data_IF_094486350606
#
_entry.id   IF_094486350606
#
_cell.length_a   1.000
_cell.length_b   1.000
_cell.length_c   1.000
_cell.angle_alpha   90.00
_cell.angle_beta   90.00
_cell.angle_gamma   90.00
#
_symmetry.space_group_name_H-M   'P 1'
#
loop_
_entity.id
_entity.type
_entity.pdbx_description
1 polymer ?
#
# COMPACT_ATOMS: atom_id res chain seq x y z
N UNK A 1 -50.29 63.98 28.85
CA UNK A 1 -48.91 63.82 29.45
C UNK A 1 -48.15 62.98 29.49
N UNK A 2 -47.83 63.18 27.96
CA UNK A 2 -47.04 62.14 27.19
C UNK A 2 -45.35 62.32 27.73
N UNK A 3 -44.37 61.83 28.09
CA UNK A 3 -43.21 61.06 27.77
C UNK A 3 -42.28 61.10 26.75
N UNK A 4 -41.67 61.57 26.09
CA UNK A 4 -40.88 61.70 24.86
C UNK A 4 -39.60 60.59 25.20
N UNK A 5 -39.42 59.80 24.33
CA UNK A 5 -37.94 59.03 24.60
C UNK A 5 -36.88 60.09 23.68
N UNK A 6 -35.48 60.11 24.30
CA UNK A 6 -34.88 60.72 23.87
C UNK A 6 -33.84 60.22 22.66
N UNK A 7 -33.61 60.72 21.90
CA UNK A 7 -33.07 60.47 20.72
C UNK A 7 -31.23 60.14 20.73
N UNK A 8 -30.87 59.06 21.11
CA UNK A 8 -29.58 59.10 21.11
C UNK A 8 -28.95 58.95 20.00
N UNK A 9 -27.21 59.45 19.81
CA UNK A 9 -26.97 59.63 18.17
C UNK A 9 -26.15 58.39 18.28
N UNK A 10 -26.12 57.38 16.84
CA UNK A 10 -25.59 56.89 16.21
C UNK A 10 -23.85 57.06 16.46
N UNK A 11 -23.35 56.11 17.14
CA UNK A 11 -21.98 56.17 16.88
C UNK A 11 -21.51 55.92 15.59
N UNK A 12 -20.82 57.08 15.18
CA UNK A 12 -19.72 57.22 13.61
C UNK A 12 -19.22 55.97 13.23
N UNK A 13 -18.95 55.64 12.52
CA UNK A 13 -18.61 54.96 12.10
C UNK A 13 -16.78 54.58 12.01
N UNK A 14 -16.20 53.78 12.27
CA UNK A 14 -14.72 53.32 12.35
C UNK A 14 -14.40 53.47 10.89
N UNK A 15 -13.24 54.37 11.13
CA UNK A 15 -12.68 54.57 9.63
C UNK A 15 -12.13 53.08 8.68
N UNK A 16 -12.67 53.28 7.54
CA UNK A 16 -12.16 52.20 6.56
C UNK A 16 -10.67 51.84 7.26
N UNK A 17 -10.03 51.14 6.91
CA UNK A 17 -8.83 50.77 6.97
C UNK A 17 -7.79 51.56 5.35
N UNK A 18 -6.79 51.83 4.93
CA UNK A 18 -6.06 52.41 3.82
C UNK A 18 -6.18 51.18 2.86
N UNK A 19 -6.44 51.75 1.43
CA UNK A 19 -6.24 50.63 0.53
C UNK A 19 -4.79 50.55 0.66
N UNK A 20 -4.71 48.91 0.42
CA UNK A 20 -3.31 48.51 0.37
C UNK A 20 -2.39 49.38 -0.24
N UNK A 21 -0.89 49.76 0.08
CA UNK A 21 -0.08 50.39 -0.61
C UNK A 21 0.15 49.18 -1.67
N UNK A 22 0.40 50.86 -3.14
CA UNK A 22 0.44 50.05 -4.15
C UNK A 22 1.97 49.35 -4.61
N UNK A 23 2.39 47.88 -3.86
CA UNK A 23 3.79 47.21 -4.02
C UNK A 23 4.52 48.16 -5.15
N UNK A 24 5.19 48.74 -5.03
CA UNK A 24 6.16 49.09 -6.07
C UNK A 24 7.52 48.39 -6.16
N UNK A 25 8.19 48.42 -7.45
CA UNK A 25 9.37 47.64 -8.01
C UNK A 25 10.10 47.66 -6.76
N UNK A 26 10.68 48.50 -6.30
CA UNK A 26 11.69 49.04 -5.45
C UNK A 26 11.18 48.00 -3.99
N UNK A 27 10.29 47.72 -3.88
CA UNK A 27 9.71 47.19 -2.71
C UNK A 27 9.66 45.25 -3.03
N UNK A 28 9.52 45.23 -4.14
CA UNK A 28 9.66 44.26 -4.31
C UNK A 28 11.64 43.60 -4.43
N UNK A 29 11.98 44.35 -4.93
CA UNK A 29 13.63 44.36 -4.79
C UNK A 29 14.25 43.99 -3.51
N UNK A 30 13.55 44.92 -2.68
CA UNK A 30 13.78 44.75 -1.18
C UNK A 30 13.54 43.89 -0.57
N UNK A 31 12.68 43.45 -0.79
CA UNK A 31 11.95 41.97 -0.18
C UNK A 31 12.61 40.98 -0.60
N UNK A 32 13.20 40.75 -1.68
CA UNK A 32 13.86 40.02 -2.68
C UNK A 32 15.24 39.47 -1.95
N UNK A 33 15.56 40.62 -1.78
CA UNK A 33 17.00 40.79 -0.88
C UNK A 33 17.10 40.27 0.12
N UNK A 34 16.37 40.84 1.38
CA UNK A 34 15.92 40.67 2.58
C UNK A 34 15.60 38.50 2.51
N UNK A 35 14.81 38.19 1.26
CA UNK A 35 14.75 36.97 1.13
C UNK A 35 15.51 35.86 0.15
N UNK A 36 16.51 35.69 -0.01
CA UNK A 36 17.23 34.94 -0.75
C UNK A 36 16.80 33.91 -1.42
N UNK A 37 16.20 32.86 -0.25
CA UNK A 37 15.74 31.49 -0.49
C UNK A 37 14.16 31.72 -0.56
N UNK A 38 13.08 32.84 -1.22
CA UNK A 38 12.15 32.90 -1.22
C UNK A 38 11.61 32.01 -2.64
N UNK A 39 12.32 32.61 -3.70
CA UNK A 39 12.39 31.60 -5.10
C UNK A 39 12.45 29.75 -4.80
N UNK A 40 13.10 29.56 -4.11
CA UNK A 40 13.24 28.00 -3.36
C UNK A 40 11.79 27.99 -3.03
N UNK A 41 11.40 28.50 -1.86
CA UNK A 41 10.05 28.50 -1.11
C UNK A 41 8.91 28.40 -2.42
N UNK A 42 8.65 29.35 -2.84
CA UNK A 42 8.04 29.85 -3.93
C UNK A 42 8.17 29.54 -5.16
N UNK A 43 8.61 28.25 -5.81
CA UNK A 43 8.64 27.89 -7.28
C UNK A 43 7.59 28.51 -8.03
N UNK A 44 6.44 28.83 -7.51
CA UNK A 44 5.29 28.98 -8.47
C UNK A 44 5.76 31.16 -8.88
N UNK A 45 7.09 31.34 -8.15
CA UNK A 45 7.31 32.78 -8.37
C UNK A 45 7.66 32.98 -10.22
N UNK A 46 8.77 31.78 -10.13
CA UNK A 46 9.80 31.47 -11.24
C UNK A 46 8.62 31.49 -12.54
N UNK A 47 7.60 31.54 -12.34
CA UNK A 47 6.40 31.21 -13.76
C UNK A 47 6.16 32.40 -13.86
N UNK A 48 6.05 33.42 -12.48
CA UNK A 48 5.10 34.67 -13.04
C UNK A 48 6.14 35.87 -13.51
N UNK A 49 7.71 35.42 -13.27
CA UNK A 49 8.48 35.99 -13.84
C UNK A 49 9.56 36.01 -15.36
N UNK A 50 8.40 37.13 -15.92
CA UNK A 50 9.49 37.13 -17.61
C UNK A 50 10.96 38.01 -17.88
N UNK A 51 11.68 37.09 -18.45
CA UNK A 51 13.17 37.08 -18.34
C UNK A 51 13.06 38.41 -19.41
N UNK A 52 13.83 39.12 -18.86
CA UNK A 52 14.12 40.23 -19.64
C UNK A 52 14.48 40.18 -20.64
N UNK A 53 14.12 40.73 -21.99
CA UNK A 53 14.53 40.90 -23.45
C UNK A 53 15.80 41.83 -23.80
N UNK A 54 17.03 40.63 -23.23
CA UNK A 54 18.37 41.51 -23.29
C UNK A 54 18.67 43.34 -22.68
N UNK A 55 19.36 42.76 -21.94
CA UNK A 55 20.30 43.93 -21.41
C UNK A 55 21.42 43.28 -20.63
N UNK A 56 22.83 42.83 -21.47
CA UNK A 56 23.84 42.62 -21.10
C UNK A 56 24.56 43.01 -19.58
N UNK A 57 24.54 42.00 -18.86
CA UNK A 57 25.22 42.44 -17.49
C UNK A 57 25.29 41.05 -16.34
N UNK A 58 26.06 40.51 -15.79
CA UNK A 58 26.35 39.30 -15.01
C UNK A 58 25.30 38.86 -14.63
N UNK A 59 23.99 39.61 -13.87
CA UNK A 59 23.02 39.34 -13.23
C UNK A 59 22.19 38.28 -14.09
N UNK A 60 21.92 38.62 -15.46
CA UNK A 60 21.41 37.67 -15.98
C UNK A 60 21.77 36.65 -16.31
N UNK A 61 22.88 36.23 -16.33
CA UNK A 61 24.03 34.81 -16.59
C UNK A 61 23.81 34.28 -15.25
N UNK A 62 23.34 34.26 -14.38
CA UNK A 62 23.42 34.02 -12.86
C UNK A 62 21.57 33.59 -12.78
N UNK A 63 20.83 34.36 -13.39
CA UNK A 63 19.37 33.88 -13.59
C UNK A 63 18.62 32.53 -14.59
N UNK A 64 19.69 32.77 -15.72
CA UNK A 64 19.63 31.63 -16.20
C UNK A 64 20.33 30.11 -15.89
N UNK A 65 21.41 30.21 -15.38
CA UNK A 65 22.23 29.31 -15.00
C UNK A 65 21.70 28.89 -13.88
N UNK A 66 20.75 29.45 -12.96
CA UNK A 66 19.91 28.90 -11.55
C UNK A 66 18.39 28.26 -12.84
N UNK A 67 17.82 28.81 -13.23
CA UNK A 67 16.73 28.17 -14.25
C UNK A 67 17.46 26.75 -14.92
N UNK A 68 18.77 26.99 -15.49
CA UNK A 68 19.02 25.36 -16.35
C UNK A 68 19.38 24.76 -14.94
N UNK A 69 19.85 24.76 -13.67
CA UNK A 69 20.28 24.12 -12.98
C UNK A 69 19.60 23.74 -12.00
N UNK A 70 17.99 24.08 -11.86
CA UNK A 70 16.49 23.70 -11.62
C UNK A 70 15.79 22.70 -12.76
N UNK A 71 16.03 23.03 -13.98
CA UNK A 71 15.21 22.19 -14.84
C UNK A 71 16.41 21.09 -15.02
N UNK A 72 17.47 20.80 -14.89
CA UNK A 72 18.36 19.71 -14.97
C UNK A 72 17.76 19.01 -13.48
N UNK A 73 17.65 19.12 -12.51
CA UNK A 73 17.21 18.87 -11.13
C UNK A 73 16.00 18.07 -11.31
N UNK A 74 14.49 19.19 -11.96
CA UNK A 74 13.56 18.19 -12.48
C UNK A 74 13.60 17.61 -13.44
N UNK A 75 14.18 17.62 -14.15
CA UNK A 75 14.47 16.19 -15.46
C UNK A 75 14.97 14.62 -14.68
N UNK A 76 16.27 15.05 -13.83
CA UNK A 76 16.53 14.00 -13.16
C UNK A 76 15.74 13.11 -12.19
N UNK A 77 14.83 14.21 -11.35
CA UNK A 77 13.63 13.72 -11.08
C UNK A 77 12.78 13.08 -11.09
N UNK A 78 12.33 13.70 -12.44
CA UNK A 78 11.13 12.98 -13.61
C UNK A 78 11.80 11.67 -14.17
N UNK A 79 13.04 11.52 -14.78
CA UNK A 79 13.87 10.34 -14.97
C UNK A 79 13.70 9.32 -13.72
N UNK A 80 13.82 9.55 -12.80
CA UNK A 80 14.47 8.39 -11.32
C UNK A 80 12.61 7.66 -11.25
N UNK A 81 11.51 9.15 -11.08
CA UNK A 81 9.67 8.68 -10.53
C UNK A 81 9.99 7.56 -11.92
N UNK A 82 10.25 8.65 -12.98
CA UNK A 82 10.15 6.91 -14.34
C UNK A 82 9.91 6.14 -14.04
N UNK A 83 11.27 5.71 -13.98
CA UNK A 83 12.63 4.46 -13.90
C UNK A 83 11.61 3.73 -12.68
N UNK A 84 11.55 4.73 -11.58
CA UNK A 84 10.62 3.44 -9.96
C UNK A 84 9.08 3.10 -10.86
N UNK A 85 8.58 3.71 -11.27
CA UNK A 85 7.16 3.52 -11.74
C UNK A 85 7.25 2.27 -12.77
N UNK A 86 8.11 2.42 -13.52
CA UNK A 86 8.63 0.81 -14.58
C UNK A 86 8.96 -0.03 -14.22
N UNK A 87 9.94 0.14 -13.10
CA UNK A 87 10.36 -1.05 -12.19
C UNK A 87 8.83 -1.71 -11.31
N UNK A 88 8.03 -0.66 -10.48
CA UNK A 88 6.93 -1.28 -9.97
C UNK A 88 6.24 -2.00 -10.78
N UNK A 89 6.24 -1.70 -11.78
CA UNK A 89 4.51 -2.14 -13.12
C UNK A 89 5.31 -3.50 -13.61
N UNK A 90 6.41 -3.43 -13.96
CA UNK A 90 7.56 -5.13 -14.08
C UNK A 90 7.35 -5.70 -12.91
N UNK A 91 7.63 -5.66 -11.58
CA UNK A 91 7.25 -6.43 -10.33
C UNK A 91 6.18 -6.70 -10.38
N UNK A 92 4.85 -5.90 -10.37
CA UNK A 92 3.10 -6.72 -10.74
C UNK A 92 2.81 -7.42 -11.67
N UNK A 93 3.77 -7.40 -13.07
CA UNK A 93 3.36 -8.14 -14.08
C UNK A 93 4.00 -9.73 -13.27
N UNK A 94 5.41 -9.57 -12.99
CA UNK A 94 6.01 -10.96 -12.78
C UNK A 94 4.53 -11.59 -11.54
N UNK A 95 4.75 -11.19 -10.39
CA UNK A 95 3.83 -11.16 -9.49
C UNK A 95 2.40 -11.72 -10.02
N UNK A 96 2.04 -11.27 -11.14
CA UNK A 96 0.90 -11.65 -11.59
C UNK A 96 0.79 -12.60 -12.19
N UNK A 97 2.12 -12.89 -13.26
CA UNK A 97 2.40 -13.97 -13.96
C UNK A 97 2.46 -15.65 -13.02
N UNK A 98 3.00 -14.86 -11.63
CA UNK A 98 3.21 -16.36 -10.92
C UNK A 98 1.98 -16.78 -10.16
N UNK A 99 1.34 -15.74 -9.77
CA UNK A 99 -0.10 -16.27 -9.33
C UNK A 99 -1.22 -17.15 -10.51
N UNK A 100 -1.18 -16.38 -11.70
CA UNK A 100 -1.71 -17.37 -12.75
C UNK A 100 -1.32 -18.00 -12.86
N UNK A 101 -0.23 -18.62 -12.92
CA UNK A 101 0.98 -19.92 -13.37
C UNK A 101 0.25 -20.56 -12.32
N UNK A 102 0.10 -20.21 -10.51
CA UNK A 102 -0.43 -20.79 -9.26
C UNK A 102 -1.40 -21.39 -9.83
N UNK A 103 -2.50 -20.62 -9.84
CA UNK A 103 -3.92 -21.20 -10.30
C UNK A 103 -4.19 -22.11 -11.61
N UNK A 104 -3.47 -21.73 -12.47
CA UNK A 104 -3.53 -23.07 -13.47
C UNK A 104 -3.42 -24.53 -12.80
N UNK A 105 -2.04 -24.23 -12.26
CA UNK A 105 -1.63 -25.48 -11.78
C UNK A 105 -2.48 -26.31 -10.32
N UNK A 106 -3.04 -25.43 -9.56
CA UNK A 106 -3.99 -25.73 -8.62
C UNK A 106 -5.20 -26.38 -9.67
N UNK A 107 -5.44 -26.17 -10.35
CA UNK A 107 -6.78 -26.17 -11.50
C UNK A 107 -7.04 -27.48 -12.23
N UNK A 108 -5.35 -28.03 -12.32
CA UNK A 108 -5.04 -29.14 -12.86
C UNK A 108 -4.55 -30.60 -11.84
N UNK A 109 -5.06 -30.60 -10.78
CA UNK A 109 -4.73 -31.08 -9.75
C UNK A 109 -5.61 -32.34 -10.15
N UNK A 110 -5.07 -33.46 -9.70
CA UNK A 110 -5.97 -34.72 -10.32
C UNK A 110 -6.94 -35.42 -9.21
N UNK A 111 -6.53 -35.11 -8.29
CA UNK A 111 -7.34 -35.41 -6.49
C UNK A 111 -7.11 -34.22 -5.66
N UNK A 112 -7.94 -34.84 -4.55
CA UNK A 112 -7.66 -33.64 -3.45
C UNK A 112 -6.12 -33.67 -2.69
N UNK A 113 -6.01 -35.13 -2.38
CA UNK A 113 -4.27 -34.85 -2.40
C UNK A 113 -3.22 -34.44 -3.18
N UNK A 114 -3.34 -34.56 -4.13
CA UNK A 114 -2.48 -33.84 -5.28
C UNK A 114 -3.13 -31.86 -5.11
N UNK A 115 -3.41 -31.56 -4.91
CA UNK A 115 -4.46 -30.52 -4.67
C UNK A 115 -3.40 -29.75 -3.50
N UNK A 116 -3.30 -30.76 -2.18
CA UNK A 116 -3.10 -30.10 -1.31
C UNK A 116 -1.42 -30.18 -1.19
N UNK A 117 -1.17 -30.98 -2.25
CA UNK A 117 0.61 -30.93 -2.38
C UNK A 117 0.77 -29.90 -2.85
N UNK A 118 0.32 -29.57 -4.44
CA UNK A 118 0.29 -28.54 -4.70
C UNK A 118 0.59 -27.36 -3.68
N UNK A 119 -0.25 -26.95 -2.81
CA UNK A 119 -0.66 -25.75 -2.16
C UNK A 119 0.88 -25.82 -1.29
N UNK A 120 1.16 -26.98 -0.70
CA UNK A 120 1.98 -27.15 0.78
C UNK A 120 3.63 -27.56 -0.02
N UNK A 121 3.88 -27.51 -1.10
CA UNK A 121 5.20 -27.66 -1.85
C UNK A 121 4.84 -26.75 -2.92
N UNK A 122 4.36 -27.05 -3.88
CA UNK A 122 4.68 -26.05 -5.46
C UNK A 122 4.44 -24.65 -5.27
N UNK A 123 3.34 -24.26 -4.46
CA UNK A 123 2.75 -22.90 -4.44
C UNK A 123 4.27 -22.03 -3.95
N UNK A 124 5.12 -22.56 -3.00
CA UNK A 124 6.19 -21.65 -2.42
C UNK A 124 6.91 -21.71 -3.19
N UNK A 125 7.76 -22.49 -4.06
CA UNK A 125 8.39 -22.27 -5.62
C UNK A 125 7.75 -21.37 -6.92
N UNK A 126 6.33 -21.54 -7.04
CA UNK A 126 5.71 -20.86 -7.62
C UNK A 126 5.76 -19.42 -7.61
N UNK A 127 5.36 -18.99 -6.09
CA UNK A 127 5.56 -17.84 -5.57
C UNK A 127 6.53 -17.24 -5.42
N UNK A 128 7.69 -17.55 -5.27
CA UNK A 128 8.87 -17.30 -4.81
C UNK A 128 9.30 -16.89 -3.40
N UNK A 129 8.12 -17.77 -3.05
CA UNK A 129 8.52 -17.87 -1.62
C UNK A 129 8.80 -18.68 -0.56
N UNK A 130 9.16 -18.99 0.86
CA UNK A 130 10.09 -20.07 1.56
C UNK A 130 8.83 -21.17 1.96
N UNK A 131 7.56 -20.87 2.27
CA UNK A 131 6.90 -21.72 2.77
C UNK A 131 5.24 -21.17 2.33
N UNK A 132 4.02 -21.70 2.36
CA UNK A 132 3.10 -22.32 2.21
C UNK A 132 2.24 -23.28 3.16
N UNK A 133 1.61 -22.79 3.92
CA UNK A 133 0.70 -23.80 4.70
C UNK A 133 -0.79 -23.72 5.15
N UNK A 134 -1.84 -24.46 5.31
CA UNK A 134 -3.39 -24.23 5.36
C UNK A 134 -3.07 -24.15 6.86
N UNK A 135 -4.35 -23.44 7.74
CA UNK A 135 -4.83 -23.46 8.88
C UNK A 135 -6.18 -23.75 8.36
N UNK A 136 -6.97 -24.77 8.92
CA UNK A 136 -8.39 -24.87 9.07
C UNK A 136 -9.11 -24.99 10.50
N UNK A 137 -10.14 -24.09 10.94
CA UNK A 137 -10.59 -24.00 12.01
C UNK A 137 -11.35 -25.67 12.18
N UNK A 138 -11.01 -26.18 13.38
CA UNK A 138 -12.00 -27.04 13.82
C UNK A 138 -12.29 -26.55 15.03
N UNK A 139 -13.65 -27.91 15.77
CA UNK A 139 -14.36 -27.94 16.78
C UNK A 139 -13.54 -28.24 17.75
N UNK A 140 -13.16 -28.58 18.91
CA UNK A 140 -12.98 -29.37 20.59
C UNK A 140 -13.02 -30.77 19.56
N UNK A 141 -14.34 -31.69 19.34
CA UNK A 141 -14.52 -32.76 19.37
C UNK A 141 -13.99 -33.42 17.84
N UNK A 142 -13.55 -32.85 16.85
CA UNK A 142 -12.62 -33.61 15.73
C UNK A 142 -11.53 -33.05 15.66
N UNK A 143 -10.59 -32.80 16.64
CA UNK A 143 -9.23 -32.84 16.93
C UNK A 143 -8.57 -33.70 16.49
N UNK A 144 -8.88 -34.48 15.54
CA UNK A 144 -7.43 -35.77 15.09
C UNK A 144 -6.79 -35.53 14.33
N UNK A 145 -5.53 -35.25 14.54
CA UNK A 145 -4.48 -34.88 13.70
C UNK A 145 -4.47 -35.26 12.75
N UNK A 146 -4.76 -34.53 11.14
CA UNK A 146 -4.52 -34.60 9.69
C UNK A 146 -2.81 -34.72 9.68
N UNK A 147 -2.66 -35.99 9.37
CA UNK A 147 -1.36 -36.42 9.42
C UNK A 147 -0.59 -35.65 7.43
N UNK A 148 -1.39 -34.49 7.16
CA UNK A 148 -0.91 -33.78 5.58
C UNK A 148 0.50 -33.01 6.57
N UNK A 149 1.53 -32.98 5.81
CA UNK A 149 2.29 -31.93 6.50
C UNK A 149 1.66 -30.75 5.91
N UNK A 150 2.17 -29.05 6.19
CA UNK A 150 1.88 -28.45 5.73
C UNK A 150 0.24 -27.67 6.32
N UNK A 151 -0.95 -28.94 6.74
CA UNK A 151 -1.39 -28.22 7.35
C UNK A 151 -2.07 -28.00 8.65
N UNK A 152 -2.22 -27.22 9.34
CA UNK A 152 -2.26 -27.18 10.81
C UNK A 152 -3.88 -26.65 11.69
N UNK A 153 -4.25 -27.41 12.21
CA UNK A 153 -5.38 -27.17 12.92
C UNK A 153 -5.35 -26.08 13.71
N UNK A 154 -6.25 -25.34 13.53
CA UNK A 154 -6.41 -24.06 14.29
C UNK A 154 -7.97 -24.29 15.51
N UNK A 155 -7.94 -23.24 16.80
CA UNK A 155 -9.44 -23.29 17.40
C UNK A 155 -10.07 -22.81 16.67
N UNK A 156 -11.68 -23.17 16.99
CA UNK A 156 -12.45 -22.36 16.49
C UNK A 156 -12.41 -20.80 16.70
N UNK A 157 -12.60 -19.90 15.71
CA UNK A 157 -12.52 -17.98 15.96
C UNK A 157 -10.86 -17.69 15.65
N UNK A 158 -9.96 -18.94 15.23
CA UNK A 158 -8.46 -18.43 15.47
C UNK A 158 -8.21 -17.40 14.31
N UNK A 159 -8.76 -17.38 13.16
CA UNK A 159 -8.41 -17.06 11.55
C UNK A 159 -9.23 -15.60 11.67
N UNK A 160 -10.83 -15.19 12.76
CA UNK A 160 -11.06 -13.56 12.88
C UNK A 160 -10.32 -13.48 14.28
N UNK A 161 -9.56 -14.31 15.43
CA UNK A 161 -8.52 -13.16 15.93
C UNK A 161 -7.47 -12.71 15.16
N UNK A 162 -7.11 -13.57 14.30
CA UNK A 162 -5.62 -13.47 13.43
C UNK A 162 -5.75 -11.89 12.64
N UNK A 163 -6.85 -12.65 11.58
CA UNK A 163 -6.93 -11.43 10.47
C UNK A 163 -7.92 -9.97 10.95
N UNK A 164 -8.46 -10.27 11.96
CA UNK A 164 -9.48 -9.34 12.23
C UNK A 164 -10.84 -10.29 11.31
N UNK A 165 -12.08 -9.10 12.36
CA UNK A 165 -13.51 -9.65 11.94
C UNK A 165 -14.04 -8.71 10.22
N UNK A 166 -14.32 -9.74 9.37
CA UNK A 166 -14.46 -9.76 8.22
C UNK A 166 -13.09 -8.76 6.84
N UNK A 167 -11.97 -9.51 7.56
CA UNK A 167 -10.83 -9.22 6.87
C UNK A 167 -10.53 -10.10 5.78
N UNK A 168 -10.46 -10.28 5.06
CA UNK A 168 -10.14 -11.26 4.10
C UNK A 168 -8.04 -11.55 3.86
N UNK A 169 -7.60 -10.84 4.31
CA UNK A 169 -6.30 -10.32 4.10
C UNK A 169 -5.32 -9.56 5.38
N UNK A 170 -4.42 -10.23 5.93
CA UNK A 170 -3.21 -9.06 6.60
C UNK A 170 -1.82 -9.70 5.71
N UNK A 171 -1.27 -8.50 6.02
CA UNK A 171 0.04 -8.66 5.45
C UNK A 171 1.14 -8.32 6.77
N UNK A 172 2.16 -8.68 6.62
CA UNK A 172 2.90 -7.92 8.13
C UNK A 172 3.81 -8.12 8.02
N UNK A 173 5.49 -6.98 7.67
CA UNK A 173 6.76 -7.03 7.50
C UNK A 173 7.30 -7.08 9.20
N UNK A 174 8.60 -7.92 8.79
CA UNK A 174 9.71 -8.23 10.17
C UNK A 174 8.91 -7.96 11.31
N UNK A 175 8.43 -9.91 10.90
CA UNK A 175 7.84 -10.21 12.33
C UNK A 175 8.76 -11.61 12.74
N UNK A 176 8.05 -11.93 13.59
CA UNK A 176 8.47 -13.58 14.39
C UNK A 176 7.11 -14.61 14.09
N UNK A 177 7.47 -15.17 13.47
CA UNK A 177 5.67 -15.93 12.97
C UNK A 177 5.58 -17.00 13.99
N UNK A 178 4.22 -17.25 13.76
CA UNK A 178 3.91 -17.93 15.10
C UNK A 178 3.87 -19.89 14.75
N UNK A 179 4.48 -20.54 15.53
CA UNK A 179 4.37 -21.91 15.30
C UNK A 179 3.19 -22.72 15.07
N UNK A 180 2.10 -22.43 15.66
CA UNK A 180 1.06 -22.97 15.21
C UNK A 180 0.34 -22.03 13.84
N UNK A 181 1.17 -21.70 12.97
CA UNK A 181 0.70 -21.29 11.56
C UNK A 181 1.83 -22.23 10.09
N UNK A 182 2.73 -21.99 10.94
CA UNK A 182 4.15 -22.21 9.86
C UNK A 182 4.59 -23.32 10.30
N UNK A 183 4.48 -24.24 11.27
CA UNK A 183 5.16 -25.38 12.38
C UNK A 183 6.69 -25.15 12.48
N UNK A 184 7.48 -25.75 11.93
CA UNK A 184 9.12 -26.22 11.80
C UNK A 184 9.23 -24.74 11.29
N UNK A 185 9.04 -24.11 10.08
CA UNK A 185 9.42 -23.36 9.64
C UNK A 185 9.46 -22.17 9.99
N UNK A 186 8.57 -21.76 11.13
CA UNK A 186 8.24 -20.11 11.94
C UNK A 186 9.80 -19.71 12.02
N UNK A 187 10.77 -19.96 12.28
CA UNK A 187 11.82 -19.41 13.15
C UNK A 187 12.85 -18.88 11.73
N UNK A 188 12.17 -19.05 10.36
CA UNK A 188 12.78 -18.78 9.17
C UNK A 188 12.24 -17.61 8.74
N UNK A 189 10.51 -17.38 9.04
CA UNK A 189 9.76 -16.31 8.40
C UNK A 189 9.72 -15.11 9.13
N UNK A 190 9.94 -14.11 8.11
CA UNK A 190 10.28 -12.48 8.70
C UNK A 190 9.23 -12.02 8.07
N UNK A 191 8.18 -12.42 6.83
CA UNK A 191 7.47 -11.28 6.63
C UNK A 191 6.41 -12.83 6.07
N UNK A 192 4.68 -12.39 6.00
CA UNK A 192 3.60 -12.97 6.23
C UNK A 192 2.85 -12.35 5.81
N UNK A 193 1.94 -13.84 4.80
CA UNK A 193 0.66 -13.22 4.26
C UNK A 193 -0.08 -13.62 4.64
N UNK A 194 -1.44 -13.66 5.36
CA UNK A 194 -2.29 -14.18 5.99
C UNK A 194 -3.49 -14.37 5.03
N UNK A 195 -4.10 -15.40 4.32
CA UNK A 195 -5.29 -14.90 3.53
C UNK A 195 -6.63 -16.14 4.08
N UNK A 196 -7.81 -15.69 4.31
CA UNK A 196 -8.48 -16.23 4.68
C UNK A 196 -9.28 -16.92 3.34
N UNK A 197 -9.51 -18.38 3.52
CA UNK A 197 -9.78 -19.37 3.22
C UNK A 197 -11.41 -19.73 3.28
N UNK A 198 -13.05 -19.04 2.55
CA UNK A 198 -13.73 -19.37 2.41
C UNK A 198 -14.35 -20.28 1.44
N UNK A 199 -14.47 -21.90 2.40
CA UNK A 199 -14.54 -23.31 1.46
C UNK A 199 -16.09 -23.48 1.13
N UNK A 200 -17.13 -22.89 2.51
CA UNK A 200 -18.13 -22.95 1.81
C UNK A 200 -18.99 -22.24 2.61
N UNK A 201 -20.24 -21.92 2.36
CA UNK A 201 -21.03 -20.45 3.12
C UNK A 201 -20.75 -21.18 5.07
N UNK A 202 -21.41 -22.94 5.09
CA UNK A 202 -21.78 -23.16 6.02
C UNK A 202 -20.31 -24.83 6.68
N UNK A 203 -18.84 -24.27 6.01
CA UNK A 203 -18.26 -25.01 6.25
C UNK A 203 -17.07 -24.25 7.40
N UNK A 204 -15.98 -25.00 7.47
CA UNK A 204 -15.29 -24.78 7.92
C UNK A 204 -14.26 -23.31 7.26
N UNK A 205 -13.91 -22.57 8.18
CA UNK A 205 -13.33 -21.62 7.63
C UNK A 205 -11.60 -21.90 7.60
N UNK A 206 -11.48 -21.97 6.65
CA UNK A 206 -10.12 -22.10 6.27
C UNK A 206 -8.90 -20.41 6.68
N UNK A 207 -7.31 -20.74 6.59
CA UNK A 207 -6.28 -19.91 6.39
C UNK A 207 -5.58 -19.85 5.82
N UNK A 208 -4.73 -19.34 4.58
CA UNK A 208 -3.67 -19.78 4.06
C UNK A 208 -2.74 -18.58 4.46
N UNK A 209 -1.24 -19.64 4.97
CA UNK A 209 -0.70 -18.67 5.50
C UNK A 209 0.84 -18.79 4.10
N UNK A 210 1.40 -17.56 4.32
CA UNK A 210 2.09 -17.53 3.05
C UNK A 210 3.64 -16.87 4.05
N UNK A 211 5.15 -17.64 3.87
CA UNK A 211 5.89 -17.16 4.63
C UNK A 211 7.21 -16.94 3.92
N UNK A 212 7.93 -15.56 3.97
CA UNK A 212 9.37 -15.87 3.18
C UNK A 212 10.22 -15.43 4.59
N UNK A 213 11.52 -15.79 4.66
CA UNK A 213 12.65 -14.98 5.20
C UNK A 213 13.17 -13.65 4.69
N UNK A 214 12.34 -12.93 3.82
CA UNK A 214 12.63 -11.60 3.25
C UNK A 214 11.90 -10.83 4.06
N UNK A 215 12.30 -9.73 4.76
CA UNK A 215 11.60 -9.21 5.74
C UNK A 215 10.59 -7.92 5.13
N UNK A 216 10.84 -7.24 3.75
CA UNK A 216 9.96 -6.41 3.20
C UNK A 216 9.56 -7.20 2.14
N UNK A 217 9.19 -8.47 1.64
CA UNK A 217 8.11 -9.14 0.61
C UNK A 217 6.79 -8.53 0.95
N UNK A 218 6.07 -8.95 2.60
CA UNK A 218 5.14 -8.62 2.73
C UNK A 218 4.71 -7.49 3.79
N UNK A 219 4.81 -6.39 2.61
CA UNK A 219 4.21 -5.03 3.66
C UNK A 219 3.02 -4.43 3.62
N UNK A 220 2.67 -3.89 4.55
CA UNK A 220 1.33 -3.61 4.66
C UNK A 220 0.86 -2.43 3.73
N UNK A 221 1.57 -1.73 2.94
CA UNK A 221 1.60 -0.91 2.03
C UNK A 221 1.30 -1.76 0.47
N UNK A 222 1.35 -3.15 0.48
CA UNK A 222 1.30 -4.22 -1.17
C UNK A 222 0.05 -4.65 -0.90
N UNK A 223 0.18 -4.55 -2.32
CA UNK A 223 -1.94 -4.86 -2.54
C UNK A 223 -1.92 -6.31 -1.95
N UNK A 224 -2.88 -6.60 -1.70
CA UNK A 224 -3.44 -7.89 -1.29
C UNK A 224 -4.31 -8.56 -2.28
N UNK A 225 -4.61 -7.57 -3.49
CA UNK A 225 -6.24 -8.61 -4.18
C UNK A 225 -5.22 -9.72 -4.99
N UNK A 226 -4.17 -9.55 -5.66
CA UNK A 226 -3.75 -11.08 -6.17
C UNK A 226 -3.76 -12.49 -5.48
N UNK A 227 -3.07 -12.18 -4.30
CA UNK A 227 -3.23 -12.99 -3.08
C UNK A 227 -4.33 -13.35 -2.23
N UNK A 228 -5.06 -12.65 -2.35
CA UNK A 228 -6.93 -12.55 -1.86
C UNK A 228 -7.86 -13.48 -3.22
N UNK A 229 -6.98 -13.39 -4.47
CA UNK A 229 -7.73 -13.72 -5.58
C UNK A 229 -6.85 -15.09 -5.64
N UNK A 230 -5.94 -15.38 -5.44
CA UNK A 230 -5.34 -17.06 -5.25
C UNK A 230 -5.98 -17.70 -3.80
N UNK A 231 -6.28 -16.99 -2.66
CA UNK A 231 -6.97 -18.01 -2.02
C UNK A 231 -8.47 -17.94 -2.04
N UNK A 232 -9.24 -17.47 -2.96
CA UNK A 232 -10.37 -17.65 -3.16
C UNK A 232 -10.94 -18.61 -4.27
N UNK A 233 -9.56 -18.61 -5.28
CA UNK A 233 -9.69 -19.97 -6.07
C UNK A 233 -9.48 -20.77 -5.43
N UNK A 234 -8.46 -20.85 -4.76
CA UNK A 234 -7.81 -22.23 -3.79
C UNK A 234 -9.09 -23.22 -3.08
N UNK A 235 -9.92 -21.70 -1.99
CA UNK A 235 -11.49 -22.13 -1.62
C UNK A 235 -12.04 -22.27 -2.10
N UNK A 236 -12.67 -22.75 -3.64
CA UNK A 236 -13.13 -22.78 -4.75
C UNK A 236 -12.99 -24.29 -4.91
N UNK A 237 -12.14 -24.49 -5.40
CA UNK A 237 -11.16 -25.58 -5.24
C UNK A 237 -11.29 -27.17 -4.65
N UNK A 238 -11.05 -26.50 -2.81
CA UNK A 238 -11.34 -27.07 -2.26
C UNK A 238 -12.80 -27.60 -1.93
N UNK A 239 -14.02 -26.56 -1.86
CA UNK A 239 -15.23 -26.98 -1.66
C UNK A 239 -15.84 -28.07 -3.12
N UNK A 240 -15.10 -27.67 -4.23
CA UNK A 240 -15.77 -28.62 -5.26
C UNK A 240 -14.87 -30.27 -4.88
N UNK A 241 -14.04 -30.31 -4.66
CA UNK A 241 -13.29 -31.68 -3.79
C UNK A 241 -13.69 -32.53 -3.05
N UNK A 242 -14.33 -31.35 -1.89
CA UNK A 242 -15.19 -31.71 -0.80
C UNK A 242 -16.46 -32.33 -1.42
N UNK A 243 -17.42 -31.79 -2.34
CA UNK A 243 -18.45 -32.01 -2.56
C UNK A 243 -18.70 -33.31 -3.67
N UNK A 244 -17.47 -33.88 -4.42
CA UNK A 244 -16.96 -35.12 -5.10
C UNK A 244 -17.16 -35.93 -4.37
N UNK A 245 -16.49 -36.08 -3.04
CA UNK A 245 -16.38 -37.04 -2.10
C UNK A 245 -17.21 -37.38 -1.57
N UNK A 246 -18.32 -36.98 -1.64
CA UNK A 246 -19.99 -36.98 -0.58
C UNK A 246 -20.34 -37.95 -1.48
#
# INVERSE_FOLDING_TARGET
>A
MADRPQDQPKPAGAPLPPPPSEIGGSDVVAYLREHPDFLDRHPEALQLVRAPARKTGDSVLDFQHFMLERLRRDVVRLEDEQTRLISTSRGNLVSQCRVHKAVMTMLRAANFEHLLQIVTTDLAVLLDVDVVTLGVESTAARMTRLPVPGIHLLRSGAVDALLGPGRDALLSSDIQADPALFGAAAGLVCSQALLRLSISRSGPIGLMCIGTRRPDTFHPGLGSELLTFLARVLGIAIAQWLERGR
#
